data_IF_722682312549
#
_entry.id   IF_722682312549
#
_cell.length_a   1.000
_cell.length_b   1.000
_cell.length_c   1.000
_cell.angle_alpha   90.00
_cell.angle_beta   90.00
_cell.angle_gamma   90.00
#
_symmetry.space_group_name_H-M   'P 1'
#
loop_
_entity.id
_entity.type
_entity.pdbx_description
1 polymer ?
#
# COMPACT_ATOMS: atom_id res chain seq x y z
N UNK A 1 0.75 16.72 -7.22
CA UNK A 1 1.59 17.74 -5.93
C UNK A 1 3.03 17.31 -5.85
N UNK A 2 3.91 18.27 -5.91
CA UNK A 2 5.37 18.14 -5.97
C UNK A 2 5.51 17.99 -4.52
N UNK A 3 6.70 17.28 -3.63
CA UNK A 3 7.33 17.11 -2.64
C UNK A 3 7.06 18.58 -1.30
N UNK A 4 7.52 19.45 -2.51
CA UNK A 4 8.27 20.92 -2.14
C UNK A 4 6.94 21.70 -1.40
N UNK A 5 5.70 21.82 -2.17
CA UNK A 5 4.54 22.44 -1.26
C UNK A 5 3.82 22.21 0.11
N UNK A 6 4.51 20.13 -0.21
CA UNK A 6 3.58 19.61 1.18
C UNK A 6 4.14 19.95 2.02
N UNK A 7 5.72 19.73 2.04
CA UNK A 7 6.76 20.40 2.65
C UNK A 7 6.55 21.57 3.41
N UNK A 8 6.44 22.51 2.49
CA UNK A 8 6.42 23.77 3.08
C UNK A 8 5.55 23.77 4.23
N UNK A 9 4.47 23.25 4.00
CA UNK A 9 3.01 23.45 4.98
C UNK A 9 3.23 22.75 6.21
N UNK A 10 4.05 21.43 5.93
CA UNK A 10 4.11 20.85 7.55
C UNK A 10 5.60 21.40 7.77
N UNK A 11 6.37 21.96 7.86
CA UNK A 11 7.51 23.00 7.45
C UNK A 11 7.01 23.63 9.03
N UNK A 12 6.19 24.81 8.24
CA UNK A 12 5.46 25.68 8.78
C UNK A 12 4.39 25.62 10.23
N UNK A 13 3.81 24.42 10.10
CA UNK A 13 2.82 24.17 11.44
C UNK A 13 3.41 23.35 12.52
N UNK A 14 5.01 22.47 11.65
CA UNK A 14 6.14 21.97 13.05
C UNK A 14 7.49 21.93 12.35
N UNK A 15 7.73 23.11 12.75
CA UNK A 15 9.63 23.70 12.25
C UNK A 15 10.30 22.33 12.46
N UNK A 16 11.23 22.09 11.63
CA UNK A 16 12.44 20.59 12.14
C UNK A 16 11.77 19.62 11.21
N UNK A 17 10.46 19.38 11.30
CA UNK A 17 9.31 18.35 10.32
C UNK A 17 10.08 17.99 9.04
N UNK A 18 10.69 16.70 8.63
CA UNK A 18 10.67 16.45 7.26
C UNK A 18 10.01 15.46 6.74
N UNK A 19 9.73 15.25 5.64
CA UNK A 19 8.31 14.46 5.37
C UNK A 19 9.07 13.61 4.18
N UNK A 20 9.16 11.92 4.35
CA UNK A 20 9.91 11.07 3.91
C UNK A 20 8.73 9.75 3.11
N UNK A 21 8.34 10.44 1.60
CA UNK A 21 7.24 9.65 0.97
C UNK A 21 7.85 8.25 0.89
N UNK A 22 7.27 7.37 1.67
CA UNK A 22 7.91 5.77 0.82
C UNK A 22 6.74 5.20 -0.70
N UNK A 23 7.32 5.00 -1.06
CA UNK A 23 7.38 4.13 -2.71
C UNK A 23 7.68 2.79 -2.43
N UNK A 24 6.94 2.07 -2.32
CA UNK A 24 6.30 0.48 -2.64
C UNK A 24 6.43 0.21 -3.80
N UNK A 25 7.21 -1.03 -4.47
CA UNK A 25 6.94 -1.38 -5.45
C UNK A 25 6.89 -3.16 -5.61
N UNK A 26 5.93 -3.69 -6.12
CA UNK A 26 5.80 -5.41 -5.86
C UNK A 26 6.17 -5.86 -7.57
N UNK A 27 7.12 -7.24 -7.69
CA UNK A 27 6.82 -7.32 -8.95
C UNK A 27 7.46 -8.88 -8.63
N UNK A 28 6.12 -9.75 -9.63
CA UNK A 28 6.38 -10.43 -9.94
C UNK A 28 7.40 -11.35 -10.18
N UNK A 29 8.00 -11.93 -9.54
CA UNK A 29 9.29 -12.33 -10.31
C UNK A 29 9.51 -14.48 -9.91
N UNK A 30 9.88 -14.55 -10.91
CA UNK A 30 9.79 -16.16 -11.19
C UNK A 30 11.24 -16.41 -10.52
N UNK A 31 11.62 -17.20 -9.61
CA UNK A 31 12.38 -17.75 -8.69
C UNK A 31 13.18 -18.80 -8.94
N UNK A 32 12.55 -19.70 -10.08
CA UNK A 32 13.21 -20.64 -10.69
C UNK A 32 13.50 -21.20 -12.00
N UNK A 33 14.01 -20.99 -13.39
CA UNK A 33 13.15 -21.44 -14.31
C UNK A 33 12.94 -22.89 -14.77
N UNK A 34 13.14 -23.61 -13.49
CA UNK A 34 12.78 -25.19 -13.90
C UNK A 34 11.87 -26.11 -12.92
N UNK A 35 11.21 -24.98 -11.94
CA UNK A 35 10.35 -25.90 -10.93
C UNK A 35 8.93 -24.65 -10.71
N UNK A 36 8.61 -23.74 -11.47
CA UNK A 36 7.54 -22.93 -11.24
C UNK A 36 7.61 -21.91 -9.81
N UNK A 37 8.50 -21.74 -9.25
CA UNK A 37 8.28 -21.10 -7.67
C UNK A 37 8.16 -19.73 -8.18
N UNK A 38 7.37 -19.03 -7.70
CA UNK A 38 7.17 -17.44 -7.99
C UNK A 38 7.39 -16.86 -6.45
N UNK A 39 8.04 -15.68 -6.50
CA UNK A 39 7.80 -14.83 -5.36
C UNK A 39 7.19 -13.25 -5.85
N UNK A 40 7.11 -12.74 -4.95
CA UNK A 40 6.66 -11.22 -4.88
C UNK A 40 7.20 -10.87 -4.41
N UNK A 41 8.73 -10.50 -4.34
CA UNK A 41 9.80 -9.70 -3.80
C UNK A 41 8.39 -7.62 -3.71
N UNK A 42 8.89 -7.11 -2.23
CA UNK A 42 8.26 -6.03 -1.69
C UNK A 42 9.56 -5.18 -1.92
N UNK A 43 9.67 -3.95 -2.67
CA UNK A 43 10.84 -3.33 -3.07
C UNK A 43 10.33 -1.65 -1.85
N UNK A 44 11.21 -1.09 -1.32
CA UNK A 44 10.73 0.46 -0.98
C UNK A 44 11.90 1.43 -1.19
N UNK A 45 11.63 2.03 -2.09
CA UNK A 45 12.31 3.72 -2.29
C UNK A 45 11.57 4.77 -1.39
N UNK A 46 12.30 6.22 -1.53
CA UNK A 46 11.83 7.17 -0.57
C UNK A 46 11.83 8.29 -1.89
N UNK A 47 10.36 9.19 -1.72
CA UNK A 47 10.42 10.35 -2.76
C UNK A 47 11.42 10.93 -2.70
N UNK A 48 12.34 11.40 -1.96
CA UNK A 48 13.49 12.42 -1.74
C UNK A 48 14.45 11.98 -2.39
N UNK A 49 14.71 11.26 -2.80
CA UNK A 49 15.67 10.51 -3.77
C UNK A 49 15.48 10.99 -5.35
N UNK A 50 17.02 11.68 -6.01
CA UNK A 50 16.49 12.11 -7.19
C UNK A 50 16.05 10.70 -8.15
N UNK A 51 15.49 10.66 -9.45
CA UNK A 51 14.62 10.46 -10.32
C UNK A 51 16.14 9.45 -10.89
N UNK A 52 16.96 10.08 -10.93
CA UNK A 52 18.31 9.38 -11.98
C UNK A 52 18.74 8.16 -10.97
N UNK A 53 19.01 8.85 -9.64
CA UNK A 53 19.74 8.33 -8.83
C UNK A 53 19.01 6.44 -8.61
N UNK A 54 17.34 6.71 -8.60
CA UNK A 54 16.34 5.73 -7.95
C UNK A 54 16.50 4.89 -9.11
N UNK A 55 16.58 5.20 -10.45
CA UNK A 55 16.68 4.50 -11.33
C UNK A 55 18.08 3.89 -12.09
N UNK A 56 19.14 4.18 -11.13
CA UNK A 56 20.63 3.43 -11.81
C UNK A 56 20.95 2.28 -10.54
N UNK A 57 20.26 1.21 -10.48
CA UNK A 57 20.98 -0.31 -9.71
C UNK A 57 21.88 -0.01 -9.10
N UNK A 58 23.05 0.54 -9.60
CA UNK A 58 24.23 0.85 -8.91
C UNK A 58 24.25 1.14 -7.69
N UNK A 59 23.24 2.26 -7.55
CA UNK A 59 23.48 3.54 -6.47
C UNK A 59 21.98 3.07 -5.45
N UNK A 60 21.83 1.83 -5.43
CA UNK A 60 21.19 1.12 -4.87
C UNK A 60 20.08 1.72 -3.78
N UNK A 61 18.67 2.44 -4.72
CA UNK A 61 18.19 3.71 -4.07
C UNK A 61 17.09 3.08 -3.91
N UNK A 62 16.87 1.69 -3.37
CA UNK A 62 15.69 0.54 -3.42
C UNK A 62 16.29 -0.47 -2.56
N UNK A 63 15.57 -0.81 -1.50
CA UNK A 63 16.14 -1.86 -0.51
C UNK A 63 14.45 -3.03 -1.10
N UNK A 64 15.04 -4.27 -0.70
CA UNK A 64 14.27 -5.44 -0.73
C UNK A 64 13.66 -5.43 0.68
N UNK A 65 11.99 -5.20 1.12
CA UNK A 65 11.53 -5.48 2.24
C UNK A 65 11.02 -7.06 2.96
N UNK A 66 10.67 -7.50 1.57
CA UNK A 66 10.12 -8.68 1.90
C UNK A 66 9.95 -9.37 0.42
N UNK A 67 9.18 -10.87 0.75
CA UNK A 67 8.54 -12.18 -0.08
C UNK A 67 7.35 -12.16 0.60
N UNK A 68 6.39 -11.93 -0.28
CA UNK A 68 5.34 -12.17 0.07
C UNK A 68 4.71 -13.57 -0.63
N UNK A 69 4.17 -14.42 0.11
CA UNK A 69 3.81 -15.93 0.28
C UNK A 69 2.98 -16.28 -0.75
N UNK A 70 3.72 -16.90 -2.00
CA UNK A 70 2.38 -17.67 -3.32
C UNK A 70 2.08 -18.68 -2.79
N UNK A 71 0.99 -18.38 -2.48
CA UNK A 71 0.09 -19.83 -2.39
C UNK A 71 -1.16 -20.42 -3.47
N UNK A 72 -1.10 -21.04 -3.64
CA UNK A 72 -1.89 -21.83 -4.58
C UNK A 72 -3.89 -22.11 -4.10
N UNK A 73 -3.51 -21.86 -2.89
CA UNK A 73 -4.95 -22.63 -2.17
C UNK A 73 -5.99 -23.38 -2.81
N UNK A 74 -5.21 -24.88 -3.12
CA UNK A 74 -6.30 -25.57 -3.91
C UNK A 74 -7.44 -26.50 -3.25
N UNK A 75 -7.21 -26.13 -1.85
CA UNK A 75 -8.74 -26.74 -1.25
C UNK A 75 -9.38 -25.51 -1.56
N UNK A 76 -9.73 -24.47 -1.57
CA UNK A 76 -10.66 -23.45 -1.90
C UNK A 76 -10.93 -23.76 -3.60
N UNK A 77 -12.15 -24.22 -3.46
CA UNK A 77 -13.47 -25.13 -5.02
C UNK A 77 -13.60 -23.92 -5.59
N UNK A 78 -14.34 -22.72 -4.85
CA UNK A 78 -14.52 -21.65 -5.83
C UNK A 78 -13.50 -20.97 -6.02
N UNK A 79 -13.36 -20.38 -7.20
CA UNK A 79 -12.65 -19.44 -7.83
C UNK A 79 -12.40 -18.13 -7.03
N UNK A 80 -14.04 -17.40 -6.78
CA UNK A 80 -14.48 -16.03 -6.39
C UNK A 80 -13.76 -16.07 -4.99
N UNK A 81 -14.43 -17.23 -4.10
CA UNK A 81 -13.82 -17.19 -2.81
C UNK A 81 -11.89 -17.07 -2.91
N UNK A 82 -11.50 -18.31 -3.53
CA UNK A 82 -10.09 -18.27 -3.58
C UNK A 82 -8.85 -16.92 -4.11
N UNK A 83 -10.14 -16.45 -5.50
CA UNK A 83 -9.22 -14.84 -6.00
C UNK A 83 -9.10 -13.75 -4.31
N UNK A 84 -10.36 -13.95 -3.58
CA UNK A 84 -10.75 -12.99 -2.34
C UNK A 84 -9.62 -13.31 -1.35
N UNK A 85 -9.33 -14.90 -1.00
CA UNK A 85 -8.65 -15.26 -0.02
C UNK A 85 -7.23 -14.76 -0.47
N UNK A 86 -6.49 -15.01 -1.39
CA UNK A 86 -5.27 -14.56 -1.99
C UNK A 86 -5.01 -13.16 -1.80
N UNK A 87 -6.38 -12.32 -1.97
CA UNK A 87 -6.12 -10.35 -2.05
C UNK A 87 -5.99 -10.31 -0.52
N UNK A 88 -6.97 -10.63 0.02
CA UNK A 88 -6.86 -10.87 1.96
C UNK A 88 -5.37 -11.21 2.25
N UNK A 89 -4.91 -12.27 2.11
CA UNK A 89 -3.66 -12.75 2.43
C UNK A 89 -2.44 -11.76 2.14
N UNK A 90 -2.37 -10.54 0.61
CA UNK A 90 -1.63 -9.39 0.63
C UNK A 90 -1.99 -8.59 1.17
N UNK A 91 -3.16 -8.21 1.67
CA UNK A 91 -3.30 -7.23 2.15
C UNK A 91 -2.80 -6.94 3.94
N UNK A 92 -3.21 -8.04 4.24
CA UNK A 92 -2.64 -8.48 5.53
C UNK A 92 -0.79 -8.75 5.86
N UNK A 93 -0.02 -9.12 5.06
CA UNK A 93 1.29 -9.20 4.28
C UNK A 93 1.66 -7.90 4.46
N UNK A 94 1.02 -7.24 3.47
CA UNK A 94 1.25 -5.44 3.20
C UNK A 94 0.95 -4.35 4.26
N UNK A 95 -0.01 -5.13 5.40
CA UNK A 95 -0.65 -4.27 6.40
C UNK A 95 0.67 -4.12 7.63
N UNK A 96 1.06 -5.86 7.39
CA UNK A 96 1.87 -6.31 8.45
C UNK A 96 3.61 -5.19 8.16
N UNK A 97 4.07 -5.39 6.99
CA UNK A 97 5.38 -4.96 6.42
C UNK A 97 5.03 -3.25 6.64
N UNK A 98 4.02 -2.52 6.36
CA UNK A 98 3.71 -1.27 6.51
C UNK A 98 3.43 -0.36 8.45
N UNK A 99 2.93 -1.66 9.07
CA UNK A 99 2.63 -0.82 10.53
C UNK A 99 3.99 -0.54 11.01
N UNK A 100 4.81 -0.83 10.69
CA UNK A 100 6.17 -0.33 11.46
C UNK A 100 6.54 1.38 11.69
N UNK A 101 5.94 1.77 9.94
CA UNK A 101 5.91 3.24 9.59
C UNK A 101 4.87 4.22 10.40
N UNK A 102 3.38 3.36 11.08
CA UNK A 102 2.82 4.47 11.10
C UNK A 102 2.93 5.51 12.40
N UNK A 103 3.53 4.84 13.33
CA UNK A 103 4.14 5.56 14.43
C UNK A 103 4.51 6.68 13.92
N UNK A 104 5.81 6.58 13.59
CA UNK A 104 7.16 7.27 13.09
C UNK A 104 6.13 8.20 11.95
N UNK A 105 5.25 8.34 11.47
CA UNK A 105 4.86 8.49 10.43
C UNK A 105 4.36 10.09 10.68
N UNK A 106 3.28 9.75 12.22
CA UNK A 106 2.81 10.36 12.59
C UNK A 106 3.47 11.45 13.74
N UNK A 107 4.04 11.21 14.81
CA UNK A 107 4.76 11.38 15.84
C UNK A 107 6.11 12.23 15.41
N UNK A 108 7.08 11.17 14.05
CA UNK A 108 7.79 11.79 13.73
C UNK A 108 9.03 10.98 14.47
N UNK A 109 10.39 10.50 13.90
CA UNK A 109 11.39 10.15 13.90
C UNK A 109 12.66 10.45 14.00
N UNK A 110 13.64 10.76 14.70
CA UNK A 110 14.97 11.08 14.58
C UNK A 110 15.94 10.54 13.52
N UNK A 111 16.18 11.09 12.19
CA UNK A 111 17.39 10.15 11.36
C UNK A 111 18.21 11.57 10.72
N UNK A 112 19.58 10.62 11.11
CA UNK A 112 20.54 11.18 9.68
C UNK A 112 20.70 11.06 8.63
N UNK A 113 20.84 12.56 7.81
CA UNK A 113 21.10 12.42 6.39
C UNK A 113 22.40 12.30 6.22
N UNK A 114 22.34 12.32 5.07
CA UNK A 114 23.79 11.67 4.14
C UNK A 114 24.80 13.06 4.53
N UNK A 115 24.46 14.33 5.05
CA UNK A 115 25.28 15.57 5.50
C UNK A 115 25.16 15.74 7.03
N UNK A 116 24.87 14.27 7.84
CA UNK A 116 24.77 14.16 8.85
C UNK A 116 23.95 14.56 9.89
N UNK A 117 23.41 15.92 9.32
CA UNK A 117 22.71 16.54 10.03
C UNK A 117 21.37 15.51 9.87
N UNK A 118 21.22 15.75 11.82
CA UNK A 118 19.65 14.89 12.04
C UNK A 118 18.10 15.86 11.95
N UNK A 119 17.26 15.30 11.61
CA UNK A 119 15.89 15.78 11.23
C UNK A 119 15.00 15.03 11.64
N UNK A 120 13.80 15.62 12.16
CA UNK A 120 12.98 14.50 12.61
C UNK A 120 12.41 14.31 11.23
N UNK A 121 11.82 13.31 11.23
CA UNK A 121 11.39 12.32 9.88
C UNK A 121 10.14 12.17 10.10
N UNK A 122 9.21 12.32 9.17
CA UNK A 122 7.92 11.51 9.33
C UNK A 122 7.79 10.54 8.07
N UNK A 123 8.13 9.38 8.19
CA UNK A 123 7.60 8.73 6.89
C UNK A 123 6.44 8.00 6.85
N UNK A 124 6.35 8.73 5.57
CA UNK A 124 4.70 8.31 4.76
C UNK A 124 4.55 7.39 3.86
N UNK A 125 3.84 6.39 3.63
CA UNK A 125 3.20 5.45 2.40
C UNK A 125 2.84 6.66 1.67
N UNK A 126 3.30 7.05 0.21
CA UNK A 126 2.91 7.35 -0.33
C UNK A 126 2.00 7.38 -1.80
N UNK A 127 2.92 5.88 -2.58
CA UNK A 127 2.43 5.46 -3.36
C UNK A 127 2.56 3.72 -3.25
N UNK A 128 2.32 3.52 -3.99
CA UNK A 128 2.54 1.49 -4.64
C UNK A 128 2.28 1.84 -6.39
N UNK A 129 3.58 1.27 -6.38
CA UNK A 129 3.73 0.97 -7.78
C UNK A 129 3.70 -0.32 -8.62
N UNK A 130 2.90 -0.77 -9.58
CA UNK A 130 2.59 -1.99 -9.94
C UNK A 130 1.99 -1.61 -11.63
N UNK A 131 2.20 -2.79 -12.21
CA UNK A 131 1.16 -2.96 -13.75
C UNK A 131 -0.21 -2.80 -13.51
N UNK A 132 -0.99 -2.90 -14.18
CA UNK A 132 -2.17 -3.15 -13.79
C UNK A 132 -3.05 -4.02 -13.28
N UNK A 133 -2.67 -5.30 -13.31
CA UNK A 133 -3.63 -6.59 -12.69
C UNK A 133 -2.80 -6.22 -10.60
N UNK A 134 -1.25 -5.71 -10.89
CA UNK A 134 -0.93 -5.19 -9.01
C UNK A 134 -2.32 -4.19 -8.55
N UNK A 135 -2.12 -3.48 -9.71
CA UNK A 135 -3.01 -1.81 -9.03
C UNK A 135 -4.19 -2.72 -8.65
N UNK A 136 -4.53 -3.11 -9.25
CA UNK A 136 -6.30 -3.76 -9.06
C UNK A 136 -6.18 -5.06 -7.98
N UNK A 137 -5.27 -5.40 -7.89
CA UNK A 137 -4.94 -6.34 -6.35
C UNK A 137 -5.42 -5.39 -4.84
N UNK A 138 -3.93 -4.11 -5.15
CA UNK A 138 -3.56 -3.38 -3.99
C UNK A 138 -4.55 -2.72 -3.82
N UNK A 139 -5.12 -2.24 -5.07
CA UNK A 139 -6.79 -1.02 -5.24
C UNK A 139 -8.20 -1.82 -4.11
N UNK A 140 -7.84 -3.45 -4.40
CA UNK A 140 -9.55 -4.36 -4.27
C UNK A 140 -10.00 -3.79 -5.71
N UNK A 141 -10.15 -2.68 -6.62
CA UNK A 141 -11.17 -2.28 -7.35
C UNK A 141 -11.33 -3.91 -8.96
N UNK A 142 -12.55 -4.18 -9.41
CA UNK A 142 -12.70 -5.29 -10.35
C UNK A 142 -11.74 -5.00 -11.71
N UNK A 143 -11.49 -5.85 -12.29
CA UNK A 143 -10.71 -6.26 -13.24
C UNK A 143 -11.16 -5.37 -14.44
N UNK A 144 -10.92 -4.55 -15.55
CA UNK A 144 -11.73 -3.88 -16.29
C UNK A 144 -11.85 -2.34 -15.32
N UNK A 145 -11.93 -2.40 -14.20
CA UNK A 145 -12.13 -1.09 -13.83
C UNK A 145 -10.61 0.06 -13.71
N UNK A 146 -10.69 1.75 -13.68
CA UNK A 146 -9.52 1.95 -13.66
C UNK A 146 -9.44 1.73 -11.71
N UNK A 147 -8.47 2.24 -11.56
CA UNK A 147 -7.41 2.13 -10.14
C UNK A 147 -8.06 3.06 -9.37
N UNK A 148 -7.76 4.63 -9.95
CA UNK A 148 -7.89 5.67 -9.86
C UNK A 148 -9.09 6.50 -9.45
N UNK A 149 -9.98 6.33 -11.26
CA UNK A 149 -11.26 7.06 -11.19
C UNK A 149 -12.30 6.57 -11.67
N UNK A 150 -12.98 6.76 -11.84
CA UNK A 150 -14.99 6.17 -11.83
C UNK A 150 -14.88 6.30 -13.38
N UNK A 151 -13.63 6.26 -14.81
CA UNK A 151 -14.06 5.82 -15.62
C UNK A 151 -14.73 4.50 -16.00
N UNK A 152 -15.99 4.77 -16.83
CA UNK A 152 -17.10 3.97 -17.34
C UNK A 152 -15.27 2.75 -17.74
N UNK A 153 -16.03 1.48 -17.95
CA UNK A 153 -14.95 0.19 -18.42
C UNK A 153 -14.79 0.25 -20.18
N UNK A 154 -15.90 0.46 -20.84
CA UNK A 154 -15.63 0.60 -22.10
C UNK A 154 -15.18 2.28 -22.67
N UNK A 155 -14.91 2.97 -21.83
CA UNK A 155 -14.07 4.18 -22.04
C UNK A 155 -12.71 4.31 -21.53
N UNK A 156 -12.18 2.98 -20.93
CA UNK A 156 -11.08 2.66 -20.40
C UNK A 156 -9.48 2.43 -21.34
N UNK A 157 -8.76 3.91 -21.47
CA UNK A 157 -8.15 3.91 -22.46
C UNK A 157 -8.27 4.72 -23.64
N UNK A 158 -9.74 5.38 -23.66
CA UNK A 158 -10.50 6.29 -24.53
C UNK A 158 -9.14 7.98 -23.90
N UNK A 159 -10.01 8.46 -24.93
CA UNK A 159 -9.62 9.98 -25.42
C UNK A 159 -9.07 10.55 -23.50
N UNK A 160 -7.53 11.03 -23.53
CA UNK A 160 -7.09 11.90 -22.09
C UNK A 160 -7.68 13.04 -21.64
N UNK A 161 -8.63 13.64 -22.48
CA UNK A 161 -9.10 15.04 -23.04
C UNK A 161 -10.09 14.64 -21.76
N UNK A 162 -11.07 13.71 -21.09
CA UNK A 162 -11.57 13.75 -20.46
C UNK A 162 -11.27 13.49 -19.31
N UNK A 163 -11.73 14.20 -18.52
CA UNK A 163 -11.36 14.58 -16.48
C UNK A 163 -12.40 13.06 -16.02
N UNK A 164 -12.21 11.94 -14.95
CA UNK A 164 -13.39 11.85 -14.68
C UNK A 164 -12.76 11.76 -13.20
N UNK A 165 -13.74 12.15 -12.57
CA UNK A 165 -13.19 12.45 -11.03
C UNK A 165 -13.08 11.31 -10.43
N UNK A 166 -11.71 11.40 -9.23
CA UNK A 166 -10.97 10.34 -8.64
C UNK A 166 -12.20 9.65 -7.73
N UNK A 167 -11.96 8.40 -7.57
CA UNK A 167 -12.90 7.41 -6.69
C UNK A 167 -12.59 7.77 -5.80
N UNK A 168 -14.49 7.81 -4.92
CA UNK A 168 -14.19 8.02 -3.65
C UNK A 168 -13.61 7.62 -2.38
N UNK A 169 -13.16 7.70 -1.85
CA UNK A 169 -12.13 6.79 -0.83
C UNK A 169 -13.38 6.83 0.31
N UNK A 170 -13.79 7.75 1.04
CA UNK A 170 -15.00 7.58 1.98
C UNK A 170 -15.49 6.91 1.71
N UNK A 171 -16.60 6.30 0.47
CA UNK A 171 -17.17 5.41 -0.07
C UNK A 171 -16.79 4.40 0.35
N UNK A 172 -16.02 3.95 -0.03
CA UNK A 172 -14.86 2.65 -0.04
C UNK A 172 -14.96 2.07 0.85
N UNK A 173 -14.14 3.14 2.11
CA UNK A 173 -14.05 3.10 3.33
C UNK A 173 -15.17 2.28 3.83
N UNK A 174 -16.34 3.33 3.88
CA UNK A 174 -17.39 3.11 4.64
C UNK A 174 -18.33 1.77 3.97
N UNK A 175 -18.21 1.28 2.69
CA UNK A 175 -18.25 -0.26 2.11
C UNK A 175 -17.53 -1.59 2.82
N UNK A 176 -16.13 -1.03 2.68
CA UNK A 176 -15.44 -2.05 4.01
C UNK A 176 -15.69 -2.31 5.16
N UNK A 177 -16.02 -1.16 5.42
CA UNK A 177 -16.34 -1.09 7.24
C UNK A 177 -17.78 -2.26 7.49
N UNK A 178 -19.14 -1.93 6.78
CA UNK A 178 -19.91 -2.54 6.56
C UNK A 178 -19.87 -4.00 6.29
N UNK A 179 -18.97 -4.33 5.28
CA UNK A 179 -18.59 -6.14 5.11
C UNK A 179 -17.49 -6.32 6.28
N UNK A 180 -17.07 -5.79 6.72
CA UNK A 180 -16.44 -6.45 8.08
C UNK A 180 -17.15 -6.51 9.14
N UNK A 181 -17.99 -5.67 9.64
CA UNK A 181 -18.67 -5.96 10.55
C UNK A 181 -19.99 -6.97 10.14
N UNK A 182 -20.23 -7.23 9.03
CA UNK A 182 -20.89 -8.05 8.52
C UNK A 182 -19.93 -9.84 8.56
N UNK A 183 -18.87 -9.49 8.64
CA UNK A 183 -18.12 -10.80 8.43
C UNK A 183 -17.72 -11.04 9.60
N UNK A 184 -17.78 -10.44 10.59
CA UNK A 184 -17.39 -10.58 12.01
C UNK A 184 -18.68 -10.92 12.97
N UNK A 185 -19.76 -10.49 12.60
CA UNK A 185 -20.91 -11.23 13.04
C UNK A 185 -21.52 -12.57 12.49
N UNK A 186 -21.27 -12.87 11.01
CA UNK A 186 -20.94 -14.67 10.39
C UNK A 186 -20.06 -15.00 11.34
N UNK A 187 -18.78 -14.99 11.62
CA UNK A 187 -18.04 -15.26 12.55
C UNK A 187 -17.77 -15.30 13.95
N UNK A 188 -19.19 -14.89 14.63
CA UNK A 188 -19.54 -15.70 15.35
C UNK A 188 -20.06 -16.95 15.31
N UNK A 189 -18.70 -18.24 14.95
CA UNK A 189 -19.42 -19.42 15.42
C UNK A 189 -18.44 -19.78 16.23
N UNK A 190 -19.08 -20.55 17.19
CA UNK A 190 -18.44 -21.04 18.73
C UNK A 190 -17.33 -21.48 18.33
N UNK A 191 -16.10 -21.81 18.17
CA UNK A 191 -14.88 -22.32 18.49
C UNK A 191 -14.95 -23.11 20.07
N UNK A 192 -14.94 -24.08 19.88
CA UNK A 192 -15.24 -24.88 21.46
C UNK A 192 -13.33 -24.83 21.69
N UNK A 193 -13.44 -24.05 23.13
CA UNK A 193 -11.99 -23.57 23.91
C UNK A 193 -10.90 -24.46 23.71
N UNK A 194 -9.93 -24.05 22.63
CA UNK A 194 -8.86 -24.75 23.30
C UNK A 194 -8.19 -24.14 24.49
N UNK A 195 -7.63 -24.12 25.29
CA UNK A 195 -7.35 -23.87 26.27
C UNK A 195 -5.61 -23.29 26.26
N UNK A 196 -5.43 -22.55 26.32
CA UNK A 196 -4.54 -22.12 26.33
C UNK A 196 -3.82 -21.68 28.33
N UNK A 197 -2.41 -21.58 28.55
CA UNK A 197 -2.31 -21.70 30.04
C UNK A 197 -2.21 -19.71 29.91
N UNK A 198 -2.58 -19.30 31.12
CA UNK A 198 -2.47 -18.00 31.18
C UNK A 198 -2.21 -16.86 30.41
N UNK A 199 -2.27 -16.40 29.63
CA UNK A 199 -2.27 -14.72 29.80
C UNK A 199 -3.36 -13.80 29.86
N UNK A 200 -3.19 -13.18 30.55
CA UNK A 200 -4.30 -12.16 31.32
C UNK A 200 -4.34 -11.38 29.91
N UNK A 201 -6.27 -10.87 29.83
CA UNK A 201 -6.41 -9.92 28.63
C UNK A 201 -6.18 -8.76 29.24
N UNK A 202 -5.48 -7.68 27.95
CA UNK A 202 -5.80 -6.51 27.79
C UNK A 202 -7.27 -5.60 28.11
N UNK A 203 -7.44 -4.66 28.79
CA UNK A 203 -8.46 -4.06 28.76
C UNK A 203 -9.23 -3.05 27.27
N UNK A 204 -10.47 -3.24 27.40
CA UNK A 204 -11.45 -2.70 26.40
C UNK A 204 -11.11 -1.23 25.68
N UNK A 205 -9.98 -0.92 25.27
CA UNK A 205 -9.23 0.62 24.48
C UNK A 205 -8.98 0.33 23.24
N UNK A 206 -9.47 0.40 22.51
CA UNK A 206 -8.96 1.26 21.38
C UNK A 206 -9.77 1.28 19.84
N UNK A 207 -10.50 2.20 19.53
CA UNK A 207 -11.19 2.03 18.12
C UNK A 207 -10.06 1.64 17.27
N UNK A 208 -10.04 0.63 16.67
CA UNK A 208 -8.92 0.60 15.20
C UNK A 208 -9.39 0.78 14.01
N UNK A 209 -9.15 1.96 13.86
CA UNK A 209 -9.46 2.38 12.29
C UNK A 209 -8.75 2.52 11.36
N UNK A 210 -8.59 0.95 10.41
CA UNK A 210 -7.78 1.15 9.22
C UNK A 210 -7.54 2.76 8.68
N UNK A 211 -6.37 3.13 8.75
CA UNK A 211 -5.92 4.53 7.79
C UNK A 211 -4.70 3.66 7.71
N UNK A 212 -5.13 3.30 6.12
CA UNK A 212 -3.87 3.45 5.02
C UNK A 212 -4.23 4.63 4.10
N UNK A 213 -4.24 5.96 4.54
CA UNK A 213 -4.66 6.76 3.80
C UNK A 213 -3.22 7.50 3.59
N UNK A 214 -2.99 7.24 2.06
CA UNK A 214 -1.96 8.13 0.88
C UNK A 214 -1.90 7.19 -0.18
N UNK A 215 -2.94 7.27 -1.17
CA UNK A 215 -2.48 6.65 -2.46
C UNK A 215 -2.58 7.99 -3.06
N UNK A 216 -0.83 8.88 -3.73
CA UNK A 216 -0.46 9.67 -4.12
C UNK A 216 -0.52 8.87 -5.36
N UNK A 217 -1.36 8.60 -6.22
CA UNK A 217 -0.98 8.43 -7.90
C UNK A 217 -0.83 9.50 -8.14
N UNK A 218 0.60 9.79 -8.86
CA UNK A 218 1.36 10.98 -9.92
C UNK A 218 0.46 10.93 -10.96
N UNK A 219 0.02 11.81 -11.39
CA UNK A 219 -0.10 12.36 -12.99
C UNK A 219 1.44 12.22 -13.10
N UNK A 220 1.77 11.40 -14.70
CA UNK A 220 2.48 11.69 -15.86
C UNK A 220 2.12 12.99 -16.16
N UNK A 221 3.48 13.97 -16.05
CA UNK A 221 3.41 14.88 -16.74
C UNK A 221 2.77 15.00 -18.13
N UNK A 222 2.53 15.23 -19.18
CA UNK A 222 1.92 15.18 -20.65
C UNK A 222 3.55 15.28 -21.11
N UNK A 223 3.56 14.27 -22.49
CA UNK A 223 4.82 14.55 -23.11
C UNK A 223 4.63 15.77 -23.73
N UNK A 224 5.88 16.65 -23.55
CA UNK A 224 5.82 17.69 -24.80
C UNK A 224 6.23 17.29 -26.15
N UNK A 225 5.73 16.98 -26.85
CA UNK A 225 6.61 16.57 -28.10
C UNK A 225 7.54 17.48 -29.12
N UNK A 226 8.70 16.62 -29.58
CA UNK A 226 9.99 17.70 -29.77
C UNK A 226 10.30 19.04 -30.64
#
# INVERSE_FOLDING_TARGET
>A
MTIQPMQKVVECATPGATIVPIIISSDKTRLTQFKGKSAYPVYMTIRNLPKDIRRKPSQQGQILLAYLPTTSLPHIKNKAARRRTVANLYHACMRKILSSIKEPGDSGVEMASGDGIVRRCHPIFAAHVGDYPEQVLVTGVKYGECPCCDVPRDELGDDHNIQYPFRDLNAAMNALNIADSFLRAQAYVPYSPFHPPHLTPPHPTSTFHLTLPYFSLYPHPPLHPP
#
